data_IF_103636797438
#
_entry.id   IF_103636797438
#
_cell.length_a   1.000
_cell.length_b   1.000
_cell.length_c   1.000
_cell.angle_alpha   90.00
_cell.angle_beta   90.00
_cell.angle_gamma   90.00
#
_symmetry.space_group_name_H-M   'P 1'
#
loop_
_entity.id
_entity.type
_entity.pdbx_description
1 polymer ?
#
# COMPACT_ATOMS: atom_id res chain seq x y z
N UNK A 1 -19.35 13.96 10.39
CA UNK A 1 -18.14 12.65 10.13
C UNK A 1 -16.69 13.32 10.22
N UNK A 2 -16.00 13.77 11.22
CA UNK A 2 -14.87 14.52 10.70
C UNK A 2 -13.56 13.34 11.12
N UNK A 3 -12.90 13.23 9.91
CA UNK A 3 -12.30 12.18 9.31
C UNK A 3 -10.68 13.13 9.71
N UNK A 4 -10.21 12.55 10.82
CA UNK A 4 -8.74 12.99 11.79
C UNK A 4 -7.71 12.02 11.17
N UNK A 5 -7.51 11.99 10.39
CA UNK A 5 -6.25 11.03 10.20
C UNK A 5 -4.85 11.91 10.69
N UNK A 6 -3.91 11.39 11.65
CA UNK A 6 -2.60 11.63 11.96
C UNK A 6 -1.33 10.96 10.80
N UNK A 7 -1.50 12.15 9.81
CA UNK A 7 -0.31 12.05 8.93
C UNK A 7 1.18 12.61 9.40
N UNK A 8 2.25 11.83 9.70
CA UNK A 8 3.53 11.75 10.27
C UNK A 8 4.31 11.93 8.71
N UNK A 9 4.70 13.40 8.52
CA UNK A 9 5.59 13.78 7.35
C UNK A 9 7.10 13.48 7.89
N UNK A 10 7.43 11.85 7.86
CA UNK A 10 8.66 11.49 8.01
C UNK A 10 8.91 11.33 5.89
N UNK A 11 10.07 12.17 5.78
CA UNK A 11 10.39 12.30 4.50
C UNK A 11 11.65 11.17 4.02
N UNK A 12 11.15 9.87 3.50
CA UNK A 12 12.02 8.50 3.21
C UNK A 12 12.42 9.23 1.76
N UNK A 13 13.58 10.09 1.95
CA UNK A 13 14.39 10.06 0.53
C UNK A 13 14.65 9.16 0.03
N UNK A 14 15.08 7.54 0.82
CA UNK A 14 15.73 6.97 0.53
C UNK A 14 14.91 5.97 0.37
N UNK A 15 15.34 4.31 0.09
CA UNK A 15 14.99 3.03 0.48
C UNK A 15 15.14 2.70 1.87
N UNK A 16 16.51 2.71 2.02
CA UNK A 16 16.64 2.36 3.69
C UNK A 16 16.35 3.20 4.64
N UNK A 17 15.40 4.54 4.50
CA UNK A 17 14.94 5.22 5.73
C UNK A 17 13.12 4.83 5.20
N UNK A 18 12.80 4.48 4.43
CA UNK A 18 11.18 4.28 4.25
C UNK A 18 11.27 2.79 5.21
N UNK A 19 12.24 1.83 4.55
CA UNK A 19 12.17 0.88 5.26
C UNK A 19 12.17 1.11 7.18
N UNK A 20 13.57 1.75 7.30
CA UNK A 20 13.26 2.00 8.40
C UNK A 20 12.00 2.93 9.33
N UNK A 21 11.49 3.40 8.78
CA UNK A 21 10.09 4.27 8.85
C UNK A 21 8.73 3.22 9.33
N UNK A 22 8.77 1.99 8.52
CA UNK A 22 8.34 1.26 8.18
C UNK A 22 8.58 -0.13 9.55
N UNK A 23 9.60 -0.26 9.68
CA UNK A 23 10.15 -1.42 11.18
C UNK A 23 10.03 -0.10 12.24
N UNK A 24 9.04 0.74 12.44
CA UNK A 24 9.89 1.68 13.68
C UNK A 24 7.87 2.31 13.56
N UNK A 25 7.10 2.01 12.82
CA UNK A 25 5.47 2.17 13.05
C UNK A 25 5.26 3.06 13.95
N UNK A 26 5.00 4.52 13.64
CA UNK A 26 5.03 5.01 15.06
C UNK A 26 3.23 4.65 15.26
N UNK A 27 2.79 4.79 16.75
CA UNK A 27 1.42 4.36 17.15
C UNK A 27 0.42 5.59 16.76
N UNK A 28 0.61 6.67 16.85
CA UNK A 28 0.29 7.98 16.43
C UNK A 28 -0.44 7.80 14.38
N UNK A 29 0.05 7.23 14.25
CA UNK A 29 0.42 7.09 12.61
C UNK A 29 -0.82 6.52 11.92
N UNK A 30 -1.78 6.84 11.21
CA UNK A 30 -2.89 5.96 10.20
C UNK A 30 -2.07 5.92 9.34
N UNK A 31 -1.40 6.86 8.55
CA UNK A 31 -1.39 6.84 7.23
C UNK A 31 0.24 7.51 6.82
N UNK A 32 1.47 6.93 5.88
CA UNK A 32 2.31 7.19 5.84
C UNK A 32 2.87 7.35 4.29
N UNK A 33 3.66 7.83 3.58
CA UNK A 33 3.94 7.66 2.17
C UNK A 33 5.14 7.68 2.19
N UNK A 34 6.18 7.66 0.61
CA UNK A 34 7.53 8.24 1.29
C UNK A 34 7.38 9.45 0.07
N UNK A 35 8.44 10.50 0.12
CA UNK A 35 8.87 11.31 -0.54
C UNK A 35 9.11 11.60 -1.26
N UNK A 36 9.50 10.47 -1.90
CA UNK A 36 9.76 9.89 -3.71
C UNK A 36 9.11 8.61 -3.52
N UNK A 37 9.15 8.02 -4.45
CA UNK A 37 8.63 6.63 -4.73
C UNK A 37 9.79 5.57 -4.85
N UNK A 38 10.66 5.48 -3.97
CA UNK A 38 12.04 4.93 -3.68
C UNK A 38 11.69 3.29 -3.50
N UNK A 39 10.40 3.31 -2.61
CA UNK A 39 9.81 1.58 -2.41
C UNK A 39 9.63 0.67 -4.04
N UNK A 40 10.25 -0.40 -4.42
CA UNK A 40 9.91 -1.15 -5.18
C UNK A 40 8.82 -1.53 -5.65
N UNK A 41 7.55 -1.33 -4.90
CA UNK A 41 6.46 -2.16 -4.76
C UNK A 41 5.04 -1.48 -3.61
N UNK A 42 5.18 -0.47 -3.63
CA UNK A 42 4.68 0.13 -2.02
C UNK A 42 4.69 1.64 -2.39
N UNK A 43 3.73 2.07 -2.56
CA UNK A 43 3.68 3.43 -3.12
C UNK A 43 3.50 4.29 -1.29
N UNK A 44 2.10 3.45 -0.80
CA UNK A 44 1.77 3.68 0.60
C UNK A 44 1.52 2.77 1.76
N UNK A 45 1.55 3.28 2.92
CA UNK A 45 1.25 2.23 4.17
C UNK A 45 -0.04 3.06 4.69
N UNK A 46 -0.86 2.24 4.99
CA UNK A 46 -1.77 2.65 5.75
C UNK A 46 -2.40 1.81 6.95
N UNK A 47 -3.10 2.24 7.94
CA UNK A 47 -3.87 1.54 8.83
C UNK A 47 -5.70 1.36 8.42
N UNK A 48 -6.11 0.90 7.88
CA UNK A 48 -7.48 0.37 7.79
C UNK A 48 -8.35 -0.33 8.53
N UNK A 49 -9.38 -0.07 8.72
CA UNK A 49 -10.45 -0.88 9.05
C UNK A 49 -11.01 -1.55 8.01
N UNK A 50 -10.71 -2.90 8.23
CA UNK A 50 -11.36 -4.25 7.34
C UNK A 50 -11.95 -4.98 7.98
N UNK A 51 -13.16 -5.17 8.11
CA UNK A 51 -14.51 -5.97 9.06
C UNK A 51 -14.14 -5.42 9.98
N UNK A 52 -13.85 -4.44 10.51
CA UNK A 52 -14.14 -4.23 11.77
C UNK A 52 -13.00 -4.30 12.81
N UNK A 53 -11.83 -4.58 11.83
CA UNK A 53 -10.56 -4.95 12.17
C UNK A 53 -9.39 -3.78 11.88
N UNK A 54 -8.91 -3.51 12.19
CA UNK A 54 -7.49 -2.79 12.02
C UNK A 54 -6.56 -3.58 11.46
N UNK A 55 -6.41 -3.35 10.34
CA UNK A 55 -5.22 -3.83 9.36
C UNK A 55 -4.16 -2.88 8.62
N UNK A 56 -2.94 -3.39 8.45
CA UNK A 56 -2.52 -2.70 7.66
C UNK A 56 -2.48 -2.98 6.12
N UNK A 57 -2.82 -1.87 5.12
CA UNK A 57 -3.08 -2.01 3.87
C UNK A 57 -1.18 -1.63 3.13
N UNK A 58 -0.90 -2.29 2.01
CA UNK A 58 0.50 -2.09 1.41
C UNK A 58 -0.35 -1.91 0.33
N UNK A 59 -0.55 -0.28 -0.27
CA UNK A 59 -0.85 0.10 -1.75
C UNK A 59 0.41 0.59 -2.41
N UNK A 60 -0.68 0.17 -3.63
CA UNK A 60 0.14 0.81 -4.39
C UNK A 60 -0.49 1.11 -5.41
N UNK A 61 -0.68 2.06 -5.96
CA UNK A 61 -1.10 2.87 -7.05
C UNK A 61 -0.44 2.89 -8.60
N UNK A 62 -1.60 2.27 -9.40
CA UNK A 62 -1.32 1.66 -10.60
C UNK A 62 -2.40 1.85 -11.65
N UNK A 63 -2.24 2.03 -13.11
CA UNK A 63 -2.86 1.90 -14.26
C UNK A 63 -2.81 0.82 -14.74
N UNK A 64 -1.85 0.02 -14.39
CA UNK A 64 -1.41 -1.61 -15.29
C UNK A 64 -2.34 -2.30 -15.28
N UNK A 65 -3.20 -2.56 -16.12
CA UNK A 65 -3.92 -4.03 -16.11
C UNK A 65 -3.00 -5.53 -15.27
N UNK A 66 -1.99 -5.50 -15.78
CA UNK A 66 -1.18 -6.26 -15.70
C UNK A 66 0.25 -6.04 -14.26
N UNK A 67 0.21 -6.57 -13.41
CA UNK A 67 0.56 -5.77 -12.31
C UNK A 67 1.93 -6.88 -11.89
N UNK A 68 2.99 -6.73 -11.23
CA UNK A 68 4.13 -7.43 -11.32
C UNK A 68 4.18 -6.88 -9.83
N UNK A 69 4.52 -7.81 -8.77
CA UNK A 69 5.03 -7.49 -7.52
C UNK A 69 6.09 -8.76 -7.11
N UNK A 70 6.79 -8.07 -6.08
CA UNK A 70 8.28 -8.67 -5.50
C UNK A 70 8.09 -9.34 -3.92
N UNK A 71 7.65 -10.65 -4.22
CA UNK A 71 6.71 -11.46 -2.81
C UNK A 71 7.67 -11.68 -1.92
N UNK A 72 9.17 -11.77 -2.10
CA UNK A 72 10.59 -11.74 -1.31
C UNK A 72 10.23 -10.16 -0.25
N UNK A 73 10.01 -9.01 -1.22
CA UNK A 73 9.82 -7.94 -0.32
C UNK A 73 8.53 -7.34 0.26
N UNK A 74 7.65 -8.01 0.11
CA UNK A 74 6.47 -8.00 0.64
C UNK A 74 6.54 -8.78 2.03
N UNK A 75 6.65 -9.77 1.69
CA UNK A 75 7.28 -10.74 2.95
C UNK A 75 8.21 -10.05 3.83
N UNK A 76 9.01 -9.61 3.67
CA UNK A 76 10.09 -8.79 4.42
C UNK A 76 9.67 -7.65 4.77
N UNK A 77 8.41 -7.17 4.38
CA UNK A 77 7.97 -5.55 4.60
C UNK A 77 7.23 -5.88 6.08
N UNK A 78 5.82 -7.26 5.35
CA UNK A 78 5.40 -7.31 6.05
C UNK A 78 5.72 -7.91 7.43
N UNK A 79 6.67 -8.84 7.58
CA UNK A 79 7.24 -8.75 8.96
C UNK A 79 7.73 -7.85 9.85
N UNK A 80 7.53 -6.59 9.52
CA UNK A 80 8.44 -5.45 9.93
C UNK A 80 7.43 -4.64 10.64
N UNK A 81 6.30 -4.81 9.62
CA UNK A 81 5.17 -4.09 10.95
C UNK A 81 4.17 -5.14 11.75
N UNK A 82 4.39 -4.36 12.85
CA UNK A 82 3.51 -5.33 13.93
C UNK A 82 3.12 -6.53 13.89
N UNK A 83 3.62 -7.89 14.42
CA UNK A 83 3.67 -8.95 14.62
C UNK A 83 2.28 -9.59 14.76
N UNK A 84 1.37 -8.37 15.24
CA UNK A 84 -0.08 -8.49 16.30
C UNK A 84 -0.84 -7.92 15.13
N UNK A 85 -0.77 -7.30 14.08
CA UNK A 85 -1.63 -6.87 12.98
C UNK A 85 -1.65 -7.85 11.96
N UNK A 86 -2.94 -8.10 11.45
CA UNK A 86 -2.69 -8.88 9.97
C UNK A 86 -2.39 -7.50 9.08
N UNK A 87 -1.88 -7.76 7.39
CA UNK A 87 -1.66 -7.22 6.63
C UNK A 87 -2.13 -7.72 5.13
N UNK A 88 -2.27 -6.40 4.23
CA UNK A 88 -2.82 -7.05 2.85
C UNK A 88 -1.93 -5.66 2.22
N UNK A 89 -1.67 -6.62 1.00
CA UNK A 89 -1.28 -5.98 -0.60
C UNK A 89 -2.06 -5.09 -0.88
N UNK A 90 -2.91 -4.01 -1.31
CA UNK A 90 -3.81 -4.08 -1.79
C UNK A 90 -3.55 -2.48 -2.98
N UNK A 91 -3.63 -3.35 -4.96
CA UNK A 91 -3.36 -2.58 -6.08
C UNK A 91 -4.49 -1.52 -5.74
N UNK A 92 -4.37 -0.36 -5.82
CA UNK A 92 -4.89 0.79 -6.31
C UNK A 92 -4.97 1.30 -7.61
N UNK A 93 -6.74 0.96 -8.46
CA UNK A 93 -6.67 1.47 -9.81
C UNK A 93 -7.78 2.52 -9.81
N UNK A 94 -7.89 3.22 -11.10
CA UNK A 94 -9.11 4.15 -11.31
C UNK A 94 -10.03 4.21 -11.87
N UNK A 95 -10.50 2.63 -11.87
CA UNK A 95 -11.75 2.35 -12.06
C UNK A 95 -12.28 1.19 -12.08
N UNK A 96 -13.70 0.51 -12.14
CA UNK A 96 -13.76 -0.44 -11.63
C UNK A 96 -13.76 -1.45 -12.97
N UNK A 97 -13.53 -0.91 -14.33
CA UNK A 97 -13.23 -1.50 -15.57
C UNK A 97 -11.49 -2.52 -15.47
N UNK A 98 -10.88 -1.18 -15.22
CA UNK A 98 -9.51 -1.95 -14.84
C UNK A 98 -9.48 -2.24 -13.71
N UNK A 99 -10.33 -2.54 -12.82
CA UNK A 99 -10.44 -3.47 -11.45
C UNK A 99 -10.88 -5.04 -12.04
N UNK A 100 -11.91 -5.18 -12.47
CA UNK A 100 -12.13 -6.45 -13.25
C UNK A 100 -11.27 -7.08 -14.21
N UNK A 101 -10.65 -6.60 -14.97
CA UNK A 101 -9.41 -6.85 -15.72
C UNK A 101 -8.19 -7.05 -15.11
N UNK A 102 -7.88 -6.40 -13.99
CA UNK A 102 -6.66 -6.64 -12.93
C UNK A 102 -6.11 -7.89 -12.57
N UNK A 103 -5.07 -8.49 -13.25
CA UNK A 103 -4.25 -9.58 -13.32
C UNK A 103 -2.81 -9.36 -12.26
N UNK A 104 -2.28 -10.48 -11.69
CA UNK A 104 -1.11 -10.43 -11.26
C UNK A 104 -0.14 -10.56 -12.69
N UNK A 105 0.95 -10.35 -12.70
CA UNK A 105 1.98 -11.15 -13.11
C UNK A 105 2.47 -12.53 -12.55
N UNK A 106 1.98 -13.90 -12.57
CA UNK A 106 1.72 -14.62 -12.01
C UNK A 106 0.74 -14.60 -11.22
N UNK A 107 -0.50 -14.97 -11.17
CA UNK A 107 -2.00 -15.58 -10.90
C UNK A 107 -1.78 -15.59 -9.24
N UNK A 108 -0.82 -16.67 -9.39
CA UNK A 108 -0.36 -17.26 -7.17
C UNK A 108 0.86 -16.93 -7.40
N UNK A 109 1.39 -15.90 -6.72
CA UNK A 109 2.44 -15.34 -6.31
C UNK A 109 3.17 -15.99 -4.94
N UNK A 110 4.22 -16.32 -4.69
CA UNK A 110 4.90 -16.83 -3.69
C UNK A 110 4.61 -16.20 -2.67
N UNK A 111 3.61 -15.59 -1.91
CA UNK A 111 3.68 -14.61 -0.41
C UNK A 111 3.10 -14.89 0.22
N UNK A 112 2.88 -14.82 1.66
CA UNK A 112 2.18 -15.07 2.65
C UNK A 112 0.77 -13.84 2.64
N UNK A 113 1.28 -12.79 2.22
CA UNK A 113 0.47 -11.53 2.17
C UNK A 113 -0.60 -11.38 1.58
N UNK A 114 -1.74 -11.43 1.65
CA UNK A 114 -2.76 -11.34 0.88
C UNK A 114 -2.95 -10.33 0.54
N UNK A 115 -3.52 -10.66 -1.26
CA UNK A 115 -3.83 -9.81 -2.33
C UNK A 115 -5.02 -9.31 -2.88
N UNK A 116 -5.23 -7.88 -2.50
CA UNK A 116 -6.34 -7.08 -3.12
C UNK A 116 -6.64 -6.19 -4.13
N UNK A 117 -7.63 -6.09 -4.73
CA UNK A 117 -7.53 -4.84 -5.75
C UNK A 117 -8.69 -4.05 -5.62
N UNK A 118 -8.20 -2.86 -5.11
CA UNK A 118 -9.21 -1.21 -5.10
C UNK A 118 -9.59 -0.74 -5.97
N UNK A 119 -10.95 0.16 -6.81
CA UNK A 119 -10.96 0.75 -7.42
C UNK A 119 -11.29 2.28 -6.53
N UNK A 120 -10.73 3.21 -7.74
CA UNK A 120 -11.36 4.67 -7.30
C UNK A 120 -12.06 5.18 -8.48
N UNK A 121 -12.76 6.59 -8.00
CA UNK A 121 -12.84 6.99 -9.94
C UNK A 121 -11.89 8.19 -10.49
N UNK A 122 -11.93 8.38 -11.79
CA UNK A 122 -10.95 8.27 -12.81
C UNK A 122 -10.64 9.41 -12.76
N UNK A 123 -11.29 10.33 -12.07
CA UNK A 123 -10.96 12.00 -12.35
C UNK A 123 -9.91 11.83 -10.90
N UNK A 124 -10.58 11.52 -10.11
CA UNK A 124 -9.81 11.53 -8.77
C UNK A 124 -8.45 10.80 -8.39
N UNK A 125 -8.03 9.53 -9.44
CA UNK A 125 -6.99 9.18 -9.99
C UNK A 125 -5.97 9.83 -10.68
N UNK A 126 -6.54 10.55 -11.55
CA UNK A 126 -5.97 11.46 -12.42
C UNK A 126 -5.33 12.51 -11.83
N UNK A 127 -6.14 13.09 -10.34
CA UNK A 127 -5.32 14.03 -9.75
C UNK A 127 -4.32 13.44 -8.72
N UNK A 128 -4.50 12.43 -8.30
CA UNK A 128 -3.31 11.76 -7.50
C UNK A 128 -1.93 11.08 -8.31
N UNK A 129 -1.80 11.44 -9.73
CA UNK A 129 -0.85 10.94 -10.61
C UNK A 129 -0.23 12.31 -11.15
N UNK A 130 -0.80 13.60 -10.64
CA UNK A 130 -0.13 14.83 -11.41
C UNK A 130 0.29 15.57 -10.53
N UNK A 131 0.11 15.18 -8.56
CA UNK A 131 0.58 15.90 -7.78
C UNK A 131 2.31 15.00 -7.45
#
# INVERSE_FOLDING_TARGET
MTFRSNSYLIKGDSQAECERVIQHWPDTVDYWYPSSRSLTTIDCVALLEINGHDEFGLLQITRSKIHKIDPEYLDKISKWLSPHRPHRYIAVVPNKDICDEFRLDKADPDTVVPLYVAYVDDRFFEQLMNE
#
